data_IF_985674652357
#
_entry.id   IF_985674652357
#
_cell.length_a   1.000
_cell.length_b   1.000
_cell.length_c   1.000
_cell.angle_alpha   90.00
_cell.angle_beta   90.00
_cell.angle_gamma   90.00
#
_symmetry.space_group_name_H-M   'P 1'
#
loop_
_entity.id
_entity.type
_entity.pdbx_description
1 polymer ?
#
# COMPACT_ATOMS: atom_id res chain seq x y z
N UNK A 1 -6.19 -4.99 -4.29
CA UNK A 1 -5.83 -4.25 -4.76
C UNK A 1 -5.68 -4.72 -6.21
N UNK A 2 -4.87 -3.63 -7.34
CA UNK A 2 -4.80 -4.24 -8.44
C UNK A 2 -3.73 -5.40 -8.95
N UNK A 3 -4.33 -6.21 -10.30
CA UNK A 3 -3.15 -7.34 -10.87
C UNK A 3 -2.00 -6.66 -10.91
N UNK A 4 -2.04 -5.25 -11.63
CA UNK A 4 -0.43 -4.81 -12.29
C UNK A 4 -0.01 -4.14 -11.25
N UNK A 5 -0.41 -4.02 -10.22
CA UNK A 5 0.55 -3.39 -8.70
C UNK A 5 1.65 -4.04 -8.62
N UNK A 6 2.88 -3.32 -8.50
CA UNK A 6 4.31 -3.96 -8.37
C UNK A 6 4.90 -2.98 -7.34
N UNK A 7 4.82 -3.00 -6.00
CA UNK A 7 6.03 -1.79 -5.25
C UNK A 7 7.48 -1.94 -5.68
N UNK A 8 7.76 -2.69 -6.44
CA UNK A 8 9.23 -3.28 -7.01
C UNK A 8 9.74 -2.35 -8.27
N UNK A 9 8.73 -1.61 -8.49
CA UNK A 9 8.67 -0.70 -9.66
C UNK A 9 8.79 0.50 -9.65
N UNK A 10 9.39 1.43 -10.49
CA UNK A 10 8.84 3.47 -11.01
C UNK A 10 7.32 2.91 -11.04
N UNK A 11 7.04 4.18 -10.32
CA UNK A 11 5.56 4.15 -10.16
C UNK A 11 4.50 2.85 -9.84
N UNK A 12 4.89 2.19 -9.08
CA UNK A 12 4.01 0.62 -8.46
C UNK A 12 3.35 0.14 -9.71
N UNK A 13 3.20 0.56 -10.81
CA UNK A 13 2.24 -0.18 -11.89
C UNK A 13 2.84 -0.46 -13.19
N UNK A 14 3.19 -1.75 -13.68
CA UNK A 14 3.25 -2.50 -14.57
C UNK A 14 2.71 -2.39 -15.94
N UNK A 15 1.02 -1.92 -16.00
CA UNK A 15 0.13 -1.41 -16.89
C UNK A 15 0.79 -0.51 -17.93
N UNK A 16 1.26 -1.03 -19.34
CA UNK A 16 1.40 0.05 -20.54
C UNK A 16 0.25 0.61 -20.74
N UNK A 17 0.29 1.86 -20.68
CA UNK A 17 -0.83 3.13 -21.04
C UNK A 17 -1.63 3.56 -20.04
N UNK A 18 -1.03 2.91 -18.54
CA UNK A 18 -1.66 3.81 -17.36
C UNK A 18 -1.58 5.35 -17.04
N UNK A 19 -1.47 5.99 -17.37
CA UNK A 19 -1.77 7.86 -16.72
C UNK A 19 -1.01 7.17 -15.58
N UNK A 20 0.08 8.61 -15.51
CA UNK A 20 1.13 9.14 -14.52
C UNK A 20 -0.02 9.68 -13.06
N UNK A 21 -0.37 9.29 -12.13
CA UNK A 21 -0.63 10.11 -11.42
C UNK A 21 0.49 10.91 -10.79
N UNK A 22 -0.05 12.05 -11.13
CA UNK A 22 1.39 13.39 -11.16
C UNK A 22 0.80 14.42 -10.27
N UNK A 23 -1.04 14.05 -10.13
CA UNK A 23 -2.01 15.11 -9.22
C UNK A 23 -2.32 14.66 -7.78
N UNK A 24 -1.83 14.34 -7.05
CA UNK A 24 -2.12 13.55 -5.99
C UNK A 24 -3.56 13.86 -5.06
N UNK A 25 -3.99 15.26 -5.35
CA UNK A 25 -5.07 15.94 -4.44
C UNK A 25 -6.16 15.57 -5.30
N UNK A 26 -5.93 15.45 -6.31
CA UNK A 26 -6.95 14.76 -7.58
C UNK A 26 -7.56 13.46 -7.19
N UNK A 27 -8.79 13.44 -7.32
CA UNK A 27 -9.48 12.05 -7.41
C UNK A 27 -8.86 11.31 -8.88
N UNK A 28 -8.14 10.42 -8.34
CA UNK A 28 -8.27 9.30 -9.96
C UNK A 28 -8.43 8.41 -9.49
N UNK A 29 -9.55 7.87 -10.85
CA UNK A 29 -9.97 6.57 -11.20
C UNK A 29 -9.31 6.03 -12.60
N UNK A 30 -8.06 5.25 -12.29
CA UNK A 30 -7.77 4.50 -13.41
C UNK A 30 -8.80 3.38 -13.77
N UNK A 31 -9.27 4.21 -15.13
CA UNK A 31 -10.11 3.01 -16.00
C UNK A 31 -9.57 1.55 -16.23
N UNK A 32 -8.08 1.10 -15.88
CA UNK A 32 -7.89 -0.02 -16.30
C UNK A 32 -7.54 -0.47 -14.75
N UNK A 33 -8.11 -0.08 -13.75
CA UNK A 33 -7.98 -0.53 -12.49
C UNK A 33 -8.60 -2.67 -12.31
N UNK A 34 -7.87 -3.72 -12.76
CA UNK A 34 -8.51 -5.01 -12.40
C UNK A 34 -8.09 -5.61 -10.77
N UNK A 35 -8.96 -5.75 -10.46
CA UNK A 35 -8.66 -6.67 -9.01
C UNK A 35 -8.49 -7.87 -9.15
N UNK A 36 -6.93 -7.89 -8.24
CA UNK A 36 -6.50 -9.47 -7.89
C UNK A 36 -7.08 -9.90 -6.82
N UNK A 37 -7.78 -11.33 -7.00
CA UNK A 37 -7.46 -12.07 -6.22
C UNK A 37 -6.81 -12.88 -5.26
N UNK A 38 -5.48 -12.86 -5.54
CA UNK A 38 -4.32 -13.41 -4.87
C UNK A 38 -3.71 -12.17 -4.62
N UNK A 39 -4.03 -10.99 -4.01
CA UNK A 39 -3.06 -9.52 -3.74
C UNK A 39 -3.01 -9.92 -2.37
N UNK A 40 -4.09 -10.44 -1.49
CA UNK A 40 -3.85 -10.92 0.41
C UNK A 40 -2.57 -11.61 0.76
N UNK A 41 -1.79 -11.64 1.09
CA UNK A 41 -0.52 -12.14 1.85
C UNK A 41 -0.60 -12.25 3.23
N UNK A 42 -1.16 -13.33 3.92
CA UNK A 42 -1.22 -13.54 5.22
C UNK A 42 0.01 -13.55 6.00
N UNK A 43 1.35 -13.34 5.43
CA UNK A 43 2.05 -13.43 6.06
C UNK A 43 3.07 -11.72 6.41
N UNK A 44 2.57 -11.18 5.37
CA UNK A 44 3.10 -9.96 5.02
C UNK A 44 1.90 -9.23 6.23
N UNK A 45 0.80 -9.47 6.38
CA UNK A 45 -0.10 -8.88 7.24
C UNK A 45 0.51 -9.35 9.03
N UNK A 46 0.79 -10.12 8.77
CA UNK A 46 1.26 -10.51 10.05
C UNK A 46 2.23 -10.04 10.71
N UNK A 47 3.67 -9.61 9.67
CA UNK A 47 5.07 -9.12 9.78
C UNK A 47 4.43 -7.45 9.82
N UNK A 48 3.27 -7.25 9.30
CA UNK A 48 3.13 -5.70 9.53
C UNK A 48 2.37 -5.75 10.54
N UNK A 49 1.47 -5.92 11.13
CA UNK A 49 1.24 -6.32 12.70
C UNK A 49 2.20 -6.65 13.88
N UNK A 50 2.86 -7.22 13.93
CA UNK A 50 3.77 -7.47 14.72
C UNK A 50 4.83 -5.79 14.83
N UNK A 51 5.18 -5.56 13.37
CA UNK A 51 6.21 -4.28 13.38
C UNK A 51 5.79 -2.97 14.18
N UNK A 52 4.45 -3.22 13.93
CA UNK A 52 3.29 -1.92 14.63
C UNK A 52 2.91 -2.46 16.43
N UNK A 53 3.46 -3.51 16.85
CA UNK A 53 3.35 -3.90 18.15
C UNK A 53 4.51 -3.08 18.59
N UNK A 54 5.82 -3.58 17.98
CA UNK A 54 6.52 -3.33 18.63
C UNK A 54 7.18 -1.85 18.25
N UNK A 55 6.79 -1.20 17.28
CA UNK A 55 6.42 0.66 17.50
C UNK A 55 5.64 0.88 18.46
N UNK A 56 4.72 0.53 18.84
CA UNK A 56 4.00 0.79 19.65
C UNK A 56 4.66 0.35 21.57
N UNK A 57 5.00 -0.37 21.41
CA UNK A 57 6.13 -0.76 22.36
C UNK A 57 7.14 0.49 22.72
N UNK A 58 7.77 1.04 21.52
CA UNK A 58 8.56 2.05 21.73
C UNK A 58 8.56 3.61 22.31
N UNK A 59 6.62 3.65 21.59
CA UNK A 59 6.24 5.11 21.86
C UNK A 59 5.14 5.15 22.01
N UNK A 60 4.47 3.82 22.57
CA UNK A 60 3.02 3.74 23.35
C UNK A 60 3.17 4.07 24.71
N UNK A 61 2.24 5.40 24.90
CA UNK A 61 1.83 6.02 26.27
C UNK A 61 2.92 7.28 26.33
N UNK A 62 3.08 8.08 26.02
CA UNK A 62 2.97 9.56 26.10
C UNK A 62 1.85 10.10 26.76
N UNK A 63 1.86 9.27 27.87
CA UNK A 63 0.98 9.79 29.63
C UNK A 63 2.30 11.01 29.94
N UNK A 64 2.90 11.31 29.54
CA UNK A 64 3.50 12.73 30.05
C UNK A 64 2.04 13.48 30.47
N UNK A 65 2.22 14.05 31.39
CA UNK A 65 1.30 15.12 32.53
C UNK A 65 0.85 16.21 31.34
#
# INVERSE_FOLDING_TARGET
MCLYFDPGVPRQCREDGAEDVTDKERVNFCDWFKPSETAFDPHRKSAEDAAKDELAALFGDGKDE
#
